data_IF_314104660310
#
_entry.id   IF_314104660310
#
_cell.length_a   1.000
_cell.length_b   1.000
_cell.length_c   1.000
_cell.angle_alpha   90.00
_cell.angle_beta   90.00
_cell.angle_gamma   90.00
#
_symmetry.space_group_name_H-M   'P 1'
#
loop_
_entity.id
_entity.type
_entity.pdbx_description
1 polymer ?
#
# COMPACT_ATOMS: atom_id res chain seq x y z
N UNK A 1 -15.38 12.80 -37.03
CA UNK A 1 -15.24 13.00 -35.66
C UNK A 1 -15.12 11.89 -34.62
N UNK A 2 -15.43 11.01 -34.27
CA UNK A 2 -15.52 10.13 -33.54
C UNK A 2 -13.81 9.05 -33.25
N UNK A 3 -13.34 9.13 -35.13
CA UNK A 3 -12.36 8.65 -35.46
C UNK A 3 -10.65 8.94 -35.06
N UNK A 4 -11.14 10.62 -34.50
CA UNK A 4 -10.26 11.76 -34.66
C UNK A 4 -9.63 11.33 -33.74
N UNK A 5 -10.93 11.40 -32.58
CA UNK A 5 -10.26 11.41 -30.91
C UNK A 5 -9.21 9.96 -30.59
N UNK A 6 -9.77 8.70 -31.31
CA UNK A 6 -9.46 7.79 -30.94
C UNK A 6 -7.85 7.63 -31.63
N UNK A 7 -7.58 7.83 -33.05
CA UNK A 7 -6.38 8.17 -33.50
C UNK A 7 -5.47 9.01 -33.03
N UNK A 8 -6.12 10.69 -32.33
CA UNK A 8 -5.09 11.42 -31.32
C UNK A 8 -4.52 9.96 -29.43
N UNK A 9 -5.73 10.10 -29.17
CA UNK A 9 -5.59 9.15 -28.12
C UNK A 9 -4.47 7.97 -28.08
N UNK A 10 -4.60 7.08 -29.20
CA UNK A 10 -3.93 5.95 -30.00
C UNK A 10 -2.04 6.86 -30.24
N UNK A 11 -2.08 7.79 -30.92
CA UNK A 11 -0.82 8.55 -31.07
C UNK A 11 0.01 9.22 -29.59
N UNK A 12 -1.09 9.44 -28.89
CA UNK A 12 -0.67 9.69 -27.35
C UNK A 12 -0.01 8.71 -26.09
N UNK A 13 -0.99 7.51 -26.61
CA UNK A 13 -0.55 6.24 -26.46
C UNK A 13 1.17 5.54 -26.23
N UNK A 14 1.39 6.32 -27.97
CA UNK A 14 2.34 5.61 -28.77
C UNK A 14 3.99 6.79 -28.34
N UNK A 15 3.47 7.83 -28.09
CA UNK A 15 4.42 9.09 -27.60
C UNK A 15 3.63 10.30 -26.62
N UNK A 16 3.63 9.15 -25.38
CA UNK A 16 2.75 10.52 -24.09
C UNK A 16 4.03 11.22 -24.07
N UNK A 17 5.41 11.58 -24.36
CA UNK A 17 6.44 12.02 -23.81
C UNK A 17 6.35 13.48 -24.95
N UNK A 18 5.67 13.49 -26.14
CA UNK A 18 5.52 14.25 -26.67
C UNK A 18 4.21 15.50 -26.23
N UNK A 19 4.60 16.44 -26.64
CA UNK A 19 3.72 17.48 -26.42
C UNK A 19 2.03 17.42 -27.18
N UNK A 20 1.45 17.76 -26.96
CA UNK A 20 -0.32 17.25 -27.73
C UNK A 20 -1.22 17.91 -26.74
N UNK A 21 -2.23 17.91 -27.71
CA UNK A 21 -3.53 18.66 -27.00
C UNK A 21 -4.06 17.46 -25.57
N UNK A 22 -3.82 16.35 -26.02
CA UNK A 22 -4.10 15.58 -25.01
C UNK A 22 -3.17 15.51 -23.21
N UNK A 23 -1.71 16.22 -23.85
CA UNK A 23 -1.14 15.88 -22.11
C UNK A 23 -1.16 17.12 -22.05
N UNK A 24 -2.22 18.11 -21.99
CA UNK A 24 -2.87 19.09 -21.17
C UNK A 24 -3.95 18.61 -20.65
N UNK A 25 -4.27 17.61 -21.12
CA UNK A 25 -5.35 16.85 -20.08
C UNK A 25 -5.35 15.47 -19.38
N UNK A 26 -4.16 14.91 -19.78
CA UNK A 26 -3.55 13.59 -19.57
C UNK A 26 -2.01 14.10 -19.04
N UNK A 27 -1.82 14.13 -18.09
CA UNK A 27 -0.42 14.01 -17.10
C UNK A 27 0.74 13.67 -17.90
N UNK A 28 1.61 13.91 -18.89
CA UNK A 28 2.71 13.36 -18.78
C UNK A 28 3.54 12.42 -17.80
N UNK A 29 3.35 10.89 -18.48
CA UNK A 29 4.04 9.99 -17.57
C UNK A 29 5.11 9.55 -18.16
N UNK A 30 6.06 10.05 -17.39
CA UNK A 30 7.40 9.31 -17.28
C UNK A 30 7.65 8.32 -16.42
N UNK A 31 8.13 7.46 -17.27
CA UNK A 31 8.32 6.10 -16.89
C UNK A 31 9.11 6.00 -15.77
N UNK A 32 10.34 6.40 -15.91
CA UNK A 32 11.21 6.38 -14.58
C UNK A 32 10.65 6.67 -13.20
N UNK A 33 10.06 7.86 -13.39
CA UNK A 33 9.60 8.57 -12.29
C UNK A 33 8.36 7.84 -12.07
N UNK A 34 7.30 7.12 -12.32
CA UNK A 34 6.54 6.08 -12.03
C UNK A 34 6.94 5.05 -11.49
N UNK A 35 7.77 4.55 -12.31
CA UNK A 35 8.92 3.04 -11.58
C UNK A 35 8.95 3.44 -9.71
N UNK A 36 9.92 4.99 -10.12
CA UNK A 36 10.28 5.41 -8.50
C UNK A 36 9.33 5.41 -7.64
N UNK A 37 8.21 6.21 -8.04
CA UNK A 37 6.93 6.36 -6.94
C UNK A 37 6.35 5.44 -7.06
N UNK A 38 6.42 3.71 -7.45
CA UNK A 38 5.94 2.59 -7.28
C UNK A 38 6.27 1.98 -6.60
N UNK A 39 7.59 2.02 -6.47
CA UNK A 39 8.68 1.56 -5.19
C UNK A 39 8.56 2.30 -3.95
N UNK A 40 8.58 3.64 -4.03
CA UNK A 40 8.26 4.64 -2.85
C UNK A 40 7.30 3.73 -2.18
N UNK A 41 6.12 4.34 -2.96
CA UNK A 41 4.85 3.73 -2.40
C UNK A 41 4.73 2.36 -1.78
N UNK A 42 5.60 1.51 -2.50
CA UNK A 42 5.54 -0.07 -1.63
C UNK A 42 6.09 0.39 -0.49
N UNK A 43 7.67 0.72 -0.37
CA UNK A 43 7.88 1.67 1.06
C UNK A 43 7.41 2.14 2.06
N UNK A 44 6.54 2.63 1.61
CA UNK A 44 5.54 3.68 2.31
C UNK A 44 4.69 2.59 2.88
N UNK A 45 4.34 1.42 2.52
CA UNK A 45 3.17 0.33 2.81
C UNK A 45 3.85 -0.32 3.90
N UNK A 46 5.00 -0.95 3.54
CA UNK A 46 5.99 -1.38 3.80
C UNK A 46 6.29 -0.72 5.70
N UNK A 47 6.34 0.57 5.86
CA UNK A 47 6.42 1.14 6.68
C UNK A 47 5.48 1.46 7.65
N UNK A 48 4.26 1.95 7.38
CA UNK A 48 3.38 1.74 7.99
C UNK A 48 2.57 0.12 8.35
N UNK A 49 2.80 -0.59 7.72
CA UNK A 49 2.44 -2.12 8.02
C UNK A 49 3.14 -2.75 9.82
N UNK A 50 4.42 -1.85 9.42
CA UNK A 50 5.70 -2.16 10.35
C UNK A 50 5.12 -1.23 11.49
N UNK A 51 4.51 0.24 11.56
CA UNK A 51 4.26 0.60 12.45
C UNK A 51 3.21 0.04 13.31
N UNK A 52 2.22 0.14 12.67
CA UNK A 52 1.22 -0.49 13.15
C UNK A 52 1.11 -1.97 14.08
N UNK A 53 1.81 -2.71 13.09
CA UNK A 53 2.26 -4.04 13.64
C UNK A 53 2.93 -4.15 15.11
N UNK A 54 4.25 -2.82 15.17
CA UNK A 54 4.77 -2.88 16.13
C UNK A 54 3.58 -2.38 17.48
N UNK A 55 3.40 -1.64 16.85
CA UNK A 55 2.10 -0.44 18.77
C UNK A 55 1.21 -2.28 18.45
N UNK A 56 0.49 -3.08 18.06
CA UNK A 56 -0.32 -4.04 18.10
C UNK A 56 0.15 -4.87 19.47
N UNK A 57 2.00 -5.56 18.41
CA UNK A 57 3.12 -6.57 19.35
C UNK A 57 3.20 -5.47 20.70
N UNK A 58 3.36 -4.30 20.97
CA UNK A 58 4.03 -3.43 22.19
C UNK A 58 2.91 -3.30 23.00
N UNK A 59 1.78 -3.17 22.65
CA UNK A 59 1.05 -2.33 23.56
C UNK A 59 -0.39 -2.98 23.23
N UNK A 60 -0.91 -3.47 21.95
CA UNK A 60 -2.14 -4.25 22.50
C UNK A 60 -2.01 -5.53 22.68
N UNK A 61 -1.10 -6.76 22.49
CA UNK A 61 -0.67 -7.54 22.72
C UNK A 61 0.18 -7.35 24.10
N UNK A 62 0.91 -6.83 24.52
CA UNK A 62 1.97 -6.71 25.10
C UNK A 62 1.63 -7.51 26.86
N UNK A 63 0.53 -8.14 27.15
CA UNK A 63 0.05 -9.21 28.58
C UNK A 63 0.96 -8.41 29.64
N UNK A 64 1.01 -7.28 30.25
CA UNK A 64 1.64 -7.01 31.48
C UNK A 64 0.96 -7.86 32.41
N UNK A 65 1.72 -8.00 33.39
CA UNK A 65 1.10 -7.94 34.67
C UNK A 65 0.45 -7.61 35.38
N UNK A 66 -0.53 -7.76 36.73
CA UNK A 66 -1.51 -7.06 36.73
C UNK A 66 -1.00 -5.80 37.67
N UNK A 67 0.35 -6.12 38.24
CA UNK A 67 0.88 -4.99 38.72
C UNK A 67 1.50 -4.03 38.10
N UNK A 68 1.49 -4.02 36.88
CA UNK A 68 2.03 -2.93 35.97
C UNK A 68 1.69 -1.92 35.75
N UNK A 69 2.18 -0.65 35.56
CA UNK A 69 1.45 0.43 35.70
C UNK A 69 0.54 0.58 34.76
N UNK A 70 1.16 -0.05 33.03
CA UNK A 70 -0.20 -0.16 32.14
C UNK A 70 -0.56 -1.27 31.93
N UNK A 71 -1.03 -1.99 32.92
CA UNK A 71 -1.78 -2.82 32.97
C UNK A 71 -3.33 -2.96 32.11
N UNK A 72 -3.86 -3.63 31.37
CA UNK A 72 -4.71 -3.51 30.99
C UNK A 72 -5.82 -4.98 30.92
N UNK A 73 -6.50 -5.21 31.46
CA UNK A 73 -7.47 -6.43 31.61
C UNK A 73 -8.14 -6.88 30.11
N UNK A 74 -7.13 -7.64 29.47
CA UNK A 74 -7.44 -7.93 27.75
C UNK A 74 -8.34 -8.98 27.61
N UNK A 75 -9.81 -9.23 27.84
CA UNK A 75 -10.22 -10.35 28.20
C UNK A 75 -11.15 -10.89 26.74
N UNK A 76 -10.57 -10.70 25.30
CA UNK A 76 -10.34 -10.74 24.09
C UNK A 76 -9.17 -11.42 23.42
N UNK A 77 -9.25 -12.22 22.22
CA UNK A 77 -8.29 -12.75 22.06
C UNK A 77 -7.17 -11.50 21.41
N UNK A 78 -5.66 -11.86 21.53
CA UNK A 78 -4.42 -10.98 20.84
C UNK A 78 -5.16 -10.45 19.20
N UNK A 79 -4.83 -9.47 19.39
CA UNK A 79 -5.09 -8.45 17.95
C UNK A 79 -4.08 -9.03 16.78
N UNK A 80 -5.04 -9.51 15.87
CA UNK A 80 -4.34 -10.44 14.49
C UNK A 80 -3.19 -8.95 14.03
N UNK A 81 -2.18 -9.35 13.80
CA UNK A 81 -0.95 -8.16 12.62
C UNK A 81 -2.00 -7.87 11.11
N UNK A 82 -1.64 -6.86 11.09
CA UNK A 82 -2.10 -6.35 9.62
C UNK A 82 -0.48 -7.12 8.78
N UNK A 83 -1.07 -7.44 7.18
CA UNK A 83 -0.53 -8.16 6.46
C UNK A 83 0.29 -6.69 5.32
N UNK A 84 1.31 -7.00 5.12
CA UNK A 84 1.98 -5.89 4.15
C UNK A 84 1.00 -6.95 2.98
N UNK A 85 0.92 -6.00 1.80
CA UNK A 85 0.86 -6.80 0.46
C UNK A 85 2.61 -6.72 -0.48
N UNK A 86 3.60 -6.73 0.21
CA UNK A 86 5.15 -6.79 0.11
C UNK A 86 5.84 -7.62 0.87
N UNK A 87 6.87 -8.11 0.32
CA UNK A 87 8.06 -8.65 0.91
C UNK A 87 9.33 -8.20 1.64
N UNK A 88 10.09 -7.88 1.88
CA UNK A 88 11.55 -7.56 2.43
C UNK A 88 12.27 -6.46 1.01
N UNK A 89 11.93 -7.22 -0.05
CA UNK A 89 12.17 -7.35 -1.31
C UNK A 89 11.16 -6.30 -1.98
N UNK A 90 9.91 -5.60 -1.26
CA UNK A 90 9.43 -5.17 -2.60
C UNK A 90 8.16 -5.96 -3.18
N UNK A 91 8.58 -7.10 -3.15
CA UNK A 91 7.73 -8.06 -4.24
C UNK A 91 6.49 -8.35 -3.91
N UNK A 92 5.61 -8.69 -4.50
CA UNK A 92 4.39 -9.20 -3.97
C UNK A 92 4.69 -10.18 -3.25
N UNK A 93 3.55 -10.44 -1.98
CA UNK A 93 3.59 -11.57 -1.59
C UNK A 93 2.02 -11.90 -0.50
N UNK A 94 1.81 -13.25 -0.86
CA UNK A 94 0.22 -13.54 -0.42
C UNK A 94 0.37 -13.54 1.54
N UNK A 95 -0.76 -13.05 2.21
CA UNK A 95 -0.58 -12.80 3.27
C UNK A 95 -0.88 -13.95 4.28
N UNK A 96 -0.23 -14.41 5.29
CA UNK A 96 -0.70 -15.55 5.94
C UNK A 96 -1.47 -15.39 6.90
N UNK A 97 -1.97 -17.03 7.24
CA UNK A 97 -3.84 -16.91 7.28
C UNK A 97 -4.05 -15.92 8.35
N UNK A 98 -3.30 -15.90 9.64
CA UNK A 98 -3.16 -15.10 10.53
C UNK A 98 -3.08 -13.61 10.43
N UNK A 99 -2.56 -13.27 9.43
CA UNK A 99 -2.83 -11.67 9.13
C UNK A 99 -3.55 -11.23 8.21
N UNK A 100 -4.25 -9.86 8.86
CA UNK A 100 -5.34 -8.71 8.40
C UNK A 100 -5.25 -8.56 6.93
N UNK A 101 -5.16 -8.68 5.98
CA UNK A 101 -5.52 -8.26 4.50
C UNK A 101 -6.04 -6.64 4.33
N UNK A 102 -5.51 -6.01 3.43
CA UNK A 102 -6.19 -4.77 3.37
C UNK A 102 -7.66 -5.16 2.58
N UNK A 103 -7.82 -5.92 2.03
CA UNK A 103 -8.97 -6.71 0.54
C UNK A 103 -10.56 -6.75 2.18
N UNK A 104 -9.97 -7.21 3.01
CA UNK A 104 -11.40 -7.81 4.28
C UNK A 104 -10.47 -7.57 5.61
N UNK A 105 -10.47 -6.41 6.11
CA UNK A 105 -10.15 -5.82 7.52
C UNK A 105 -11.57 -6.61 8.59
N UNK A 106 -12.47 -6.80 8.16
CA UNK A 106 -13.80 -7.21 9.03
C UNK A 106 -13.68 -8.77 9.77
N UNK A 107 -12.48 -9.56 8.96
CA UNK A 107 -11.93 -10.71 9.59
C UNK A 107 -11.29 -10.95 10.95
#
# INVERSE_FOLDING_TARGET
AITDTCVSMKEWVDNAQAESALSNILPCVDERTTNRTLYQSKEVINGIVNVVNTAINTSANSNPSPHHAHYINQSGPPMPSLCSPFDSQLRDRQCLPEEVSFFNASQ
#
